data_IF_091353226085
#
_entry.id   IF_091353226085
#
_cell.length_a   1.000
_cell.length_b   1.000
_cell.length_c   1.000
_cell.angle_alpha   90.00
_cell.angle_beta   90.00
_cell.angle_gamma   90.00
#
_symmetry.space_group_name_H-M   'P 1'
#
loop_
_entity.id
_entity.type
_entity.pdbx_description
1 polymer ?
#
# COMPACT_ATOMS: atom_id res chain seq x y z
N UNK A 1 6.53 -8.21 -23.48
CA UNK A 1 5.77 -7.54 -24.11
C UNK A 1 4.50 -8.27 -23.72
N UNK A 2 3.54 -7.65 -23.45
CA UNK A 2 1.61 -8.40 -23.23
C UNK A 2 0.88 -7.76 -23.41
N UNK A 3 -0.48 -8.79 -24.27
CA UNK A 3 -1.97 -7.70 -24.39
C UNK A 3 -2.50 -7.37 -23.21
N UNK A 4 -2.08 -8.67 -22.11
CA UNK A 4 -3.27 -8.82 -20.82
C UNK A 4 -1.85 -8.99 -19.66
N UNK A 5 -2.23 -10.16 -18.68
CA UNK A 5 -1.23 -10.52 -17.57
C UNK A 5 0.00 -11.13 -18.94
N UNK A 6 1.34 -10.78 -17.76
CA UNK A 6 2.20 -11.31 -18.37
C UNK A 6 2.12 -12.55 -17.37
N UNK A 7 1.86 -12.81 -16.49
CA UNK A 7 1.72 -14.32 -15.38
C UNK A 7 0.54 -14.17 -15.20
N UNK A 8 -0.45 -15.32 -14.92
CA UNK A 8 -1.89 -15.22 -14.16
C UNK A 8 -1.67 -17.34 -13.42
N UNK A 9 -1.87 -16.96 -12.55
CA UNK A 9 -1.90 -17.76 -10.79
C UNK A 9 -3.19 -18.37 -10.65
N UNK A 10 -3.96 -19.28 -10.66
CA UNK A 10 -4.99 -19.93 -10.40
C UNK A 10 -4.96 -21.13 -9.75
N UNK A 11 -6.43 -21.10 -8.50
CA UNK A 11 -6.52 -22.03 -7.65
C UNK A 11 -4.98 -22.45 -7.36
N UNK A 12 -3.66 -21.94 -6.77
CA UNK A 12 -2.34 -22.32 -6.45
C UNK A 12 -2.41 -22.10 -4.93
N UNK A 13 -1.58 -22.96 -4.14
CA UNK A 13 -1.11 -23.49 -3.32
C UNK A 13 0.61 -23.00 -3.26
N UNK A 14 1.41 -22.38 -1.94
CA UNK A 14 2.75 -22.10 -1.58
C UNK A 14 3.88 -21.92 -3.30
N UNK A 15 2.61 -21.21 -4.11
CA UNK A 15 3.97 -20.64 -5.17
C UNK A 15 4.65 -19.75 -5.18
N UNK A 16 5.75 -19.66 -5.54
CA UNK A 16 7.54 -18.51 -5.58
C UNK A 16 7.39 -18.02 -6.57
N UNK A 17 7.23 -16.64 -6.59
CA UNK A 17 7.46 -15.55 -8.08
C UNK A 17 8.82 -14.42 -6.99
N UNK A 18 10.24 -15.29 -7.33
CA UNK A 18 11.27 -14.81 -7.07
C UNK A 18 12.37 -14.27 -8.08
N UNK A 19 12.99 -13.21 -7.76
CA UNK A 19 13.60 -12.48 -8.63
C UNK A 19 13.60 -12.49 -10.22
N UNK A 20 11.83 -12.15 -10.32
CA UNK A 20 11.59 -11.87 -12.06
C UNK A 20 11.74 -10.52 -12.21
N UNK A 21 11.73 -9.91 -13.72
CA UNK A 21 11.10 -8.92 -13.79
C UNK A 21 10.12 -8.28 -14.69
N UNK A 22 9.08 -7.48 -14.36
CA UNK A 22 7.83 -7.72 -14.82
C UNK A 22 8.10 -6.26 -15.13
N UNK A 23 7.60 -6.50 -16.80
CA UNK A 23 7.49 -4.82 -17.42
C UNK A 23 6.81 -5.01 -18.62
N UNK A 24 6.39 -3.68 -18.98
CA UNK A 24 5.91 -3.20 -20.42
C UNK A 24 4.52 -4.69 -21.04
N UNK A 25 3.29 -4.56 -19.77
CA UNK A 25 2.32 -5.19 -19.94
C UNK A 25 0.78 -4.18 -20.62
N UNK A 26 -0.05 -5.18 -20.70
CA UNK A 26 -1.53 -3.99 -21.67
C UNK A 26 -0.42 -3.24 -22.53
N UNK A 27 0.00 -3.56 -23.82
CA UNK A 27 0.85 -2.67 -24.85
C UNK A 27 -0.58 -2.14 -25.35
N UNK A 28 -1.38 -2.75 -25.32
CA UNK A 28 -2.30 -2.49 -26.18
C UNK A 28 -3.91 -1.44 -25.87
N UNK A 29 -3.41 -0.85 -24.55
CA UNK A 29 -3.87 -0.07 -23.78
C UNK A 29 -5.46 -0.65 -23.38
N UNK A 30 -5.69 -2.20 -23.48
CA UNK A 30 -6.68 -2.41 -23.72
C UNK A 30 -8.18 -1.76 -22.09
N UNK A 31 -8.87 -1.13 -22.31
CA UNK A 31 -9.87 -0.34 -21.51
C UNK A 31 -11.29 -1.70 -21.19
N UNK A 32 -12.14 -1.75 -19.78
CA UNK A 32 -12.85 -2.33 -19.60
C UNK A 32 -12.56 -4.13 -19.14
N UNK A 33 -11.04 -4.10 -19.58
CA UNK A 33 -10.33 -5.17 -18.90
C UNK A 33 -9.41 -4.89 -17.71
N UNK A 34 -9.23 -4.98 -16.39
CA UNK A 34 -8.26 -4.79 -15.46
C UNK A 34 -6.92 -5.39 -15.46
N UNK A 35 -5.77 -5.21 -16.27
CA UNK A 35 -4.74 -5.96 -16.59
C UNK A 35 -3.63 -5.99 -15.43
N UNK A 36 -2.77 -6.70 -14.84
CA UNK A 36 -1.55 -6.90 -14.12
C UNK A 36 -0.54 -7.17 -14.61
N UNK A 37 0.67 -7.04 -14.13
CA UNK A 37 1.68 -7.99 -14.34
C UNK A 37 1.84 -8.85 -14.30
N UNK A 38 1.46 -9.16 -12.80
CA UNK A 38 0.83 -10.78 -12.47
C UNK A 38 -0.42 -10.64 -11.48
N UNK A 39 -1.53 -11.49 -12.49
CA UNK A 39 -3.00 -11.66 -11.42
C UNK A 39 -2.86 -13.09 -10.91
N UNK A 40 -3.13 -13.16 -9.40
CA UNK A 40 -3.44 -14.68 -8.81
C UNK A 40 -4.44 -14.46 -8.45
N UNK A 41 -5.16 -14.98 -8.57
CA UNK A 41 -7.43 -15.39 -8.79
C UNK A 41 -7.43 -16.66 -8.20
N UNK A 42 -8.63 -16.41 -7.83
CA UNK A 42 -9.21 -17.58 -7.12
C UNK A 42 -8.38 -18.86 -5.99
N UNK A 43 -8.81 -17.98 -4.65
CA UNK A 43 -8.76 -19.37 -3.81
C UNK A 43 -7.15 -20.17 -4.28
N UNK A 44 -6.38 -18.83 -4.33
CA UNK A 44 -4.80 -18.93 -3.94
C UNK A 44 -4.21 -18.94 -2.52
N UNK A 45 -3.35 -20.01 -2.31
CA UNK A 45 -2.73 -19.88 -0.54
C UNK A 45 -1.91 -19.83 -0.35
N UNK A 46 -0.59 -18.76 0.34
CA UNK A 46 0.97 -18.44 -0.13
C UNK A 46 1.35 -18.53 -0.75
N UNK A 47 0.18 -17.15 -1.69
CA UNK A 47 1.87 -17.23 -2.79
C UNK A 47 2.64 -16.02 -2.55
N UNK A 48 3.43 -16.26 -2.81
CA UNK A 48 4.87 -15.57 -1.60
C UNK A 48 5.82 -14.83 -3.80
N UNK A 49 5.28 -13.50 -3.93
CA UNK A 49 6.48 -12.57 -4.54
C UNK A 49 7.62 -12.22 -3.36
N UNK A 50 8.83 -12.66 -4.12
CA UNK A 50 10.01 -11.73 -3.15
C UNK A 50 10.76 -11.43 -4.30
N UNK A 51 11.45 -10.34 -4.06
CA UNK A 51 12.81 -9.66 -4.73
C UNK A 51 12.39 -9.84 -6.09
N UNK A 52 11.32 -9.00 -6.38
CA UNK A 52 10.94 -8.81 -8.48
C UNK A 52 11.08 -7.58 -8.41
N UNK A 53 10.81 -7.20 -9.84
CA UNK A 53 11.22 -5.67 -10.24
C UNK A 53 9.86 -5.55 -11.05
N UNK A 54 9.41 -5.24 -10.63
CA UNK A 54 8.08 -4.20 -11.69
C UNK A 54 8.00 -2.66 -11.94
N UNK A 55 8.46 -2.41 -13.19
CA UNK A 55 8.24 -1.78 -14.17
C UNK A 55 8.05 -1.36 -15.32
N UNK A 56 7.81 -0.07 -15.82
CA UNK A 56 7.46 0.81 -17.01
C UNK A 56 5.37 0.18 -17.42
N UNK A 57 4.55 0.29 -16.34
CA UNK A 57 3.42 0.21 -16.54
C UNK A 57 2.24 0.96 -16.16
N UNK A 58 2.75 1.87 -17.49
CA UNK A 58 1.59 3.25 -17.12
C UNK A 58 0.28 3.32 -17.46
N UNK A 59 -0.41 1.54 -17.96
CA UNK A 59 -1.76 1.34 -18.28
C UNK A 59 -1.91 -0.07 -17.64
N UNK A 60 -1.62 -0.60 -16.55
CA UNK A 60 -1.88 -1.45 -15.79
C UNK A 60 -1.35 -1.63 -14.19
N UNK A 61 -2.27 -2.60 -13.72
CA UNK A 61 -1.69 -2.97 -12.10
C UNK A 61 0.04 -3.94 -12.69
N UNK A 62 0.20 -3.69 -11.23
CA UNK A 62 1.43 -4.07 -11.17
C UNK A 62 1.94 -6.10 -10.66
N UNK A 63 1.30 -5.98 -9.47
CA UNK A 63 1.02 -7.62 -8.93
C UNK A 63 -0.37 -7.49 -8.32
N UNK A 64 -1.16 -7.99 -8.36
CA UNK A 64 -2.66 -8.50 -7.82
C UNK A 64 -2.79 -9.59 -7.54
N UNK A 65 -2.88 -9.57 -6.14
CA UNK A 65 -3.65 -10.84 -5.16
C UNK A 65 -5.18 -10.44 -5.52
N UNK A 66 -6.05 -10.92 -6.86
CA UNK A 66 -7.14 -10.40 -6.79
C UNK A 66 -8.14 -11.57 -5.65
N UNK A 67 -9.12 -11.70 -6.13
CA UNK A 67 -10.20 -12.25 -5.76
C UNK A 67 -9.94 -13.78 -4.60
N UNK A 68 -9.68 -13.74 -3.73
CA UNK A 68 -9.58 -14.88 -2.87
C UNK A 68 -8.26 -15.87 -2.41
N UNK A 69 -7.54 -14.51 -2.36
CA UNK A 69 -6.09 -14.80 -1.99
C UNK A 69 -5.77 -14.75 -0.23
N UNK A 70 -5.41 -15.59 0.15
CA UNK A 70 -4.95 -16.18 1.32
C UNK A 70 -3.46 -16.11 1.99
N UNK A 71 -3.17 -15.19 3.23
CA UNK A 71 -2.09 -15.62 3.63
C UNK A 71 -0.29 -15.34 2.51
N UNK A 72 -1.00 -14.53 1.71
CA UNK A 72 -0.04 -13.94 0.67
C UNK A 72 1.12 -13.20 1.06
N UNK A 73 2.29 -13.16 0.11
CA UNK A 73 3.06 -12.72 1.08
C UNK A 73 3.98 -11.51 -0.30
N UNK A 74 4.30 -10.57 -0.06
CA UNK A 74 4.95 -9.09 -1.35
C UNK A 74 6.07 -8.78 -0.66
N UNK A 75 7.40 -9.25 -0.49
CA UNK A 75 8.46 -8.83 -0.22
C UNK A 75 9.70 -8.82 -0.91
N UNK A 76 10.04 -7.52 -0.47
CA UNK A 76 11.28 -7.15 -0.93
C UNK A 76 11.31 -6.91 -2.52
N UNK A 77 9.97 -6.36 -2.95
CA UNK A 77 9.89 -6.14 -4.58
C UNK A 77 10.34 -4.81 -4.29
N UNK A 78 10.95 -4.39 -5.94
CA UNK A 78 10.90 -3.15 -6.59
C UNK A 78 9.46 -2.67 -7.21
N UNK A 79 9.09 -1.34 -7.32
CA UNK A 79 7.67 -1.57 -8.29
C UNK A 79 8.08 0.50 -8.52
N UNK A 80 8.06 0.30 -9.71
CA UNK A 80 8.24 1.64 -10.15
C UNK A 80 7.14 1.92 -11.58
N UNK A 81 6.73 2.66 -12.34
CA UNK A 81 6.12 3.91 -12.62
C UNK A 81 4.80 3.00 -13.28
N UNK A 82 4.06 2.56 -11.71
CA UNK A 82 2.84 1.81 -12.42
C UNK A 82 1.76 2.99 -12.00
N UNK A 83 0.53 2.88 -12.93
CA UNK A 83 -0.11 3.71 -13.93
C UNK A 83 0.73 4.89 -13.96
N UNK A 84 -0.57 6.38 -13.76
CA UNK A 84 -0.26 7.33 -14.01
C UNK A 84 -0.35 8.46 -12.92
N UNK A 85 0.55 8.53 -12.12
CA UNK A 85 0.86 9.02 -10.36
C UNK A 85 -0.01 10.33 -10.62
N UNK A 86 0.46 11.23 -11.67
CA UNK A 86 -0.17 12.66 -11.95
C UNK A 86 -1.52 13.33 -12.02
N UNK A 87 -1.99 11.39 -12.13
CA UNK A 87 -3.75 12.14 -12.33
C UNK A 87 -4.51 12.35 -11.16
N UNK A 88 -5.75 12.95 -11.10
CA UNK A 88 -6.19 13.44 -10.18
C UNK A 88 -6.81 12.80 -9.35
N UNK A 89 -6.71 12.30 -8.13
CA UNK A 89 -7.58 11.18 -7.40
C UNK A 89 -8.51 11.96 -6.94
N UNK A 90 -9.84 11.10 -7.23
CA UNK A 90 -11.03 11.76 -6.80
C UNK A 90 -11.10 11.06 -5.59
N UNK A 91 -11.52 12.38 -4.27
CA UNK A 91 -11.43 11.10 -2.83
C UNK A 91 -13.23 10.82 -2.28
N UNK A 92 -13.99 10.94 -3.38
CA UNK A 92 -15.07 10.15 -3.21
C UNK A 92 -14.62 8.30 -3.68
N UNK A 93 -13.82 7.95 -4.31
CA UNK A 93 -13.46 6.69 -4.39
C UNK A 93 -11.84 6.46 -4.48
N UNK A 94 -10.88 5.80 -4.67
CA UNK A 94 -9.35 5.21 -4.73
C UNK A 94 -9.56 4.79 -6.00
N UNK A 95 -10.24 4.48 -6.98
CA UNK A 95 -10.48 3.95 -8.44
C UNK A 95 -10.69 5.14 -9.61
N UNK A 96 -10.34 5.95 -10.45
CA UNK A 96 -9.40 4.51 -11.46
C UNK A 96 -8.01 4.81 -11.17
N UNK A 97 -7.24 4.31 -10.19
CA UNK A 97 -6.06 4.65 -9.70
C UNK A 97 -5.57 2.79 -10.47
N UNK A 98 -4.31 3.14 -11.04
CA UNK A 98 -3.39 1.51 -11.26
C UNK A 98 -2.62 1.25 -9.84
N UNK A 99 -2.35 0.07 -9.51
CA UNK A 99 -1.89 -0.45 -8.14
C UNK A 99 -0.35 -1.04 -8.54
N UNK A 100 0.92 -0.72 -7.52
CA UNK A 100 1.88 -1.51 -7.53
C UNK A 100 1.86 -3.03 -6.85
N UNK A 101 1.24 -2.98 -5.68
CA UNK A 101 0.95 -4.20 -5.02
C UNK A 101 -0.60 -3.73 -4.92
N UNK A 102 -1.78 -4.81 -5.01
CA UNK A 102 -2.86 -4.95 -5.22
C UNK A 102 -3.79 -5.81 -4.14
N UNK A 103 -4.12 -5.94 -3.26
CA UNK A 103 -4.50 -7.20 -2.73
C UNK A 103 -5.96 -6.90 -2.64
N UNK A 104 -7.34 -7.47 -3.35
CA UNK A 104 -8.46 -7.53 -3.17
C UNK A 104 -9.19 -8.84 -2.90
N UNK A 105 -10.18 -8.36 -1.78
CA UNK A 105 -11.10 -9.65 -1.52
C UNK A 105 -10.63 -10.63 -0.66
N UNK A 106 -9.74 -10.56 -0.16
CA UNK A 106 -8.70 -11.79 0.15
C UNK A 106 -8.10 -11.39 1.60
N UNK A 107 -7.48 -12.01 1.88
CA UNK A 107 -7.04 -12.01 3.81
C UNK A 107 -5.73 -12.53 4.26
N UNK A 108 -5.19 -12.05 5.30
CA UNK A 108 -3.75 -12.38 5.68
C UNK A 108 -2.69 -11.71 5.06
N UNK A 109 -2.36 -11.16 4.08
CA UNK A 109 -1.31 -10.93 3.77
C UNK A 109 -0.15 -10.03 4.20
N UNK A 110 0.61 -10.17 4.02
CA UNK A 110 2.04 -9.72 4.55
C UNK A 110 2.95 -8.64 3.09
N UNK A 111 3.15 -7.65 3.02
CA UNK A 111 3.50 -6.82 2.12
C UNK A 111 4.45 -5.98 2.92
N UNK A 112 5.78 -6.25 2.92
CA UNK A 112 7.05 -5.89 3.66
C UNK A 112 7.69 -5.21 3.05
N UNK A 113 9.31 -4.60 3.23
CA UNK A 113 10.45 -4.25 2.71
C UNK A 113 10.46 -3.78 1.65
N UNK A 114 9.23 -3.64 0.84
CA UNK A 114 8.96 -3.02 -0.72
C UNK A 114 9.11 -1.61 -0.87
N UNK A 115 9.70 -1.20 -2.11
CA UNK A 115 10.48 0.08 -2.95
C UNK A 115 8.94 0.19 -3.45
N UNK A 116 8.44 1.26 -3.56
CA UNK A 116 7.33 1.79 -4.16
C UNK A 116 7.65 3.15 -4.56
N UNK A 117 8.02 3.36 -6.33
CA UNK A 117 8.80 4.39 -6.93
C UNK A 117 7.23 4.91 -8.19
N UNK A 118 6.88 6.22 -7.87
CA UNK A 118 5.99 6.75 -8.50
C UNK A 118 4.74 6.22 -9.43
N UNK A 119 4.35 5.19 -8.16
CA UNK A 119 3.13 4.69 -8.67
C UNK A 119 2.22 5.51 -8.17
N UNK A 120 0.70 5.23 -9.07
CA UNK A 120 -0.54 5.68 -8.61
C UNK A 120 -1.20 5.71 -7.55
N UNK A 121 -1.38 4.21 -7.08
CA UNK A 121 -0.87 3.36 -5.88
C UNK A 121 -0.03 2.81 -5.94
N UNK A 122 1.03 2.94 -4.48
CA UNK A 122 2.36 1.80 -4.27
C UNK A 122 1.61 0.39 -3.66
N UNK A 123 0.46 0.81 -2.70
CA UNK A 123 -0.12 -0.14 -2.33
C UNK A 123 -1.79 0.15 -2.08
N UNK A 124 -2.41 -0.96 -2.53
CA UNK A 124 -3.70 -0.89 -2.20
C UNK A 124 -4.24 -2.13 -1.56
N UNK A 125 -5.18 -1.73 -0.47
CA UNK A 125 -5.73 -3.06 -0.07
C UNK A 125 -7.29 -2.67 -0.39
N UNK A 126 -7.77 -3.69 -1.03
CA UNK A 126 -9.37 -3.37 -1.28
C UNK A 126 -10.54 -4.74 -0.63
N UNK A 127 -11.28 -4.26 0.06
CA UNK A 127 -12.11 -4.84 0.67
C UNK A 127 -11.71 -6.52 1.38
N UNK A 128 -10.37 -6.31 1.96
CA UNK A 128 -10.15 -7.47 2.44
C UNK A 128 -9.57 -7.33 3.92
N UNK A 129 -9.53 -8.38 4.61
CA UNK A 129 -8.58 -8.30 6.10
C UNK A 129 -7.48 -8.88 6.41
N UNK A 130 -6.98 -8.05 8.03
CA UNK A 130 -5.26 -8.58 8.71
C UNK A 130 -4.34 -8.49 7.41
N UNK A 131 -4.21 -7.54 6.71
CA UNK A 131 -3.00 -7.32 5.82
C UNK A 131 -1.87 -6.86 6.81
N UNK A 132 -0.81 -7.24 6.69
CA UNK A 132 0.29 -6.63 7.55
C UNK A 132 1.23 -6.22 6.62
N UNK A 133 1.46 -4.51 6.73
CA UNK A 133 2.43 -3.98 5.92
C UNK A 133 3.57 -3.21 7.17
N UNK A 134 4.60 -3.38 6.32
CA UNK A 134 5.59 -3.41 7.54
C UNK A 134 6.77 -2.60 6.61
N UNK A 135 7.57 -1.69 7.02
CA UNK A 135 8.94 -1.11 6.10
C UNK A 135 8.92 -1.35 5.12
N UNK A 136 8.16 -0.65 4.12
CA UNK A 136 8.07 -0.07 2.64
C UNK A 136 8.37 1.16 2.70
N UNK A 137 9.26 1.50 1.81
CA UNK A 137 9.31 2.87 1.25
C UNK A 137 8.24 3.10 -0.01
N UNK A 138 7.58 4.18 -0.29
CA UNK A 138 7.06 4.61 -0.78
C UNK A 138 7.51 6.29 -1.23
N UNK A 139 7.73 6.57 -2.89
CA UNK A 139 8.28 7.78 -2.78
C UNK A 139 7.48 7.98 -4.24
N UNK A 140 6.62 9.58 -3.72
CA UNK A 140 5.62 9.80 -4.78
C UNK A 140 4.44 8.69 -5.12
N UNK A 141 3.80 7.83 -4.36
CA UNK A 141 3.22 6.70 -4.41
C UNK A 141 2.42 6.70 -2.80
N UNK A 142 0.94 6.65 -3.29
CA UNK A 142 0.01 6.91 -2.44
C UNK A 142 -0.11 5.18 -1.76
N UNK A 143 -0.38 4.92 -0.59
CA UNK A 143 -0.60 3.57 0.39
C UNK A 143 -2.54 4.08 0.56
N UNK A 144 -3.12 2.58 0.24
CA UNK A 144 -4.68 2.85 0.01
C UNK A 144 -4.86 1.70 0.74
N UNK A 145 -5.81 1.82 1.81
CA UNK A 145 -6.51 0.56 2.44
C UNK A 145 -8.53 0.99 2.69
N UNK A 146 -8.80 0.11 2.12
CA UNK A 146 -10.15 0.64 1.22
C UNK A 146 -11.32 -0.29 1.72
N UNK A 147 -12.83 -0.23 1.88
CA UNK A 147 -13.71 -1.30 1.72
C UNK A 147 -15.15 -0.64 1.19
N UNK A 148 -15.61 -1.37 0.78
CA UNK A 148 -16.96 -1.34 0.25
C UNK A 148 -18.19 -2.07 0.37
N UNK A 149 -19.35 -1.60 -0.08
CA UNK A 149 -20.35 -2.37 0.29
C UNK A 149 -20.82 -3.96 -1.09
N UNK A 150 -19.49 -3.98 -1.25
CA UNK A 150 -19.50 -5.08 -2.72
C UNK A 150 -19.69 -6.34 -1.98
N UNK A 151 -20.65 -7.26 -1.77
CA UNK A 151 -21.09 -8.44 -1.51
C UNK A 151 -21.46 -9.22 -2.00
N UNK A 152 -21.49 -11.21 -2.09
CA UNK A 152 -21.98 -11.61 -3.06
C UNK A 152 -23.62 -11.37 -3.31
N UNK A 153 -24.47 -11.25 -3.05
CA UNK A 153 -25.39 -10.27 -3.02
C UNK A 153 -25.58 -9.81 -4.21
N UNK A 154 -25.23 -8.65 -4.14
CA UNK A 154 -25.10 -7.40 -4.98
C UNK A 154 -24.33 -7.23 -6.18
N UNK A 155 -23.36 -8.06 -6.17
CA UNK A 155 -22.06 -8.75 -6.99
C UNK A 155 -22.89 -9.82 -8.12
N UNK A 156 -24.21 -8.65 -8.93
CA UNK A 156 -24.73 -9.73 -10.13
C UNK A 156 -24.69 -10.91 -10.89
N UNK A 157 -23.13 -10.45 -11.49
CA UNK A 157 -22.27 -11.34 -12.06
C UNK A 157 -21.71 -12.10 -11.67
N UNK A 158 -20.76 -11.22 -10.68
CA UNK A 158 -19.66 -11.80 -9.89
C UNK A 158 -19.84 -12.12 -8.65
N UNK A 159 -21.26 -12.63 -8.42
CA UNK A 159 -21.27 -12.99 -6.30
C UNK A 159 -20.29 -13.84 -6.03
N UNK A 160 -20.01 -14.68 -6.75
CA UNK A 160 -18.75 -15.84 -6.00
C UNK A 160 -17.37 -15.38 -5.61
N UNK A 161 -17.17 -14.33 -6.44
CA UNK A 161 -15.59 -13.85 -5.95
C UNK A 161 -16.09 -13.40 -4.88
N UNK A 162 -17.23 -12.50 -4.67
CA UNK A 162 -16.90 -11.65 -3.43
C UNK A 162 -17.56 -12.72 -2.07
N UNK A 163 -17.82 -13.68 -1.87
CA UNK A 163 -17.87 -15.31 -1.99
C UNK A 163 -16.66 -15.50 -0.83
N UNK A 164 -15.45 -15.20 -1.92
CA UNK A 164 -14.25 -15.93 -1.04
C UNK A 164 -13.67 -14.93 -0.06
N UNK A 165 -13.99 -13.53 -0.24
CA UNK A 165 -13.45 -12.54 0.69
C UNK A 165 -13.88 -12.63 2.16
N UNK A 166 -13.67 -11.35 2.98
CA UNK A 166 -14.56 -11.60 3.91
C UNK A 166 -15.37 -10.45 3.88
N UNK A 167 -16.38 -11.09 4.70
CA UNK A 167 -17.96 -10.63 4.85
C UNK A 167 -17.61 -8.56 5.60
N UNK A 168 -18.47 -7.86 4.66
CA UNK A 168 -18.34 -6.37 4.88
C UNK A 168 -17.85 -5.98 6.23
N UNK A 169 -18.56 -6.85 7.21
CA UNK A 169 -18.20 -6.33 8.88
C UNK A 169 -17.06 -6.64 8.93
N UNK A 170 -16.05 -7.57 8.16
CA UNK A 170 -14.90 -8.31 8.95
C UNK A 170 -14.15 -7.74 7.87
N UNK A 171 -13.87 -6.60 7.38
CA UNK A 171 -12.81 -5.74 5.96
C UNK A 171 -12.07 -5.21 7.08
N UNK A 172 -11.52 -5.44 7.96
CA UNK A 172 -10.66 -4.90 8.97
C UNK A 172 -9.21 -5.66 9.39
N UNK A 173 -8.48 -5.01 10.64
CA UNK A 173 -7.59 -5.78 11.57
C UNK A 173 -6.44 -5.48 10.69
N UNK A 174 -6.14 -4.64 9.93
CA UNK A 174 -5.23 -4.28 8.87
C UNK A 174 -4.10 -3.61 9.74
N UNK A 175 -2.68 -3.74 9.74
CA UNK A 175 -1.29 -2.85 10.36
C UNK A 175 -0.50 -2.45 9.39
N UNK A 176 -0.15 -1.00 9.38
CA UNK A 176 0.09 -0.39 9.33
C UNK A 176 1.56 0.27 9.88
N UNK A 177 2.88 -0.63 9.73
CA UNK A 177 3.93 0.35 10.72
C UNK A 177 5.08 0.46 10.15
N UNK A 178 5.87 1.29 10.81
CA UNK A 178 7.41 1.26 10.21
C UNK A 178 7.64 1.37 8.75
N UNK A 179 6.47 2.13 7.98
CA UNK A 179 6.52 2.25 6.26
C UNK A 179 7.25 4.09 6.52
N UNK A 180 7.95 3.97 5.58
CA UNK A 180 8.31 5.48 4.61
C UNK A 180 7.45 5.62 3.72
N UNK A 181 6.77 7.02 3.94
CA UNK A 181 6.25 7.37 2.41
C UNK A 181 6.75 8.99 2.36
N UNK A 182 7.11 9.32 1.26
CA UNK A 182 7.84 10.71 1.24
C UNK A 182 6.81 11.15 -0.19
N UNK A 183 6.79 12.48 -0.29
CA UNK A 183 6.22 13.27 -1.85
C UNK A 183 7.07 14.05 -1.72
N UNK A 184 8.04 14.26 -3.43
CA UNK A 184 8.17 15.94 -3.57
C UNK A 184 7.35 16.80 -3.79
N UNK A 185 8.18 17.61 -3.87
CA UNK A 185 7.12 19.31 -4.29
C UNK A 185 6.23 19.24 -5.32
N UNK A 186 6.65 18.05 -6.59
CA UNK A 186 5.37 18.12 -7.33
C UNK A 186 4.42 16.65 -7.21
N UNK A 187 4.41 16.21 -6.13
CA UNK A 187 3.42 15.28 -5.71
C UNK A 187 2.17 15.81 -5.02
N UNK A 188 1.13 15.32 -5.53
CA UNK A 188 -0.14 16.57 -5.43
C UNK A 188 -1.26 15.01 -4.62
N UNK A 189 -0.97 14.00 -4.62
CA UNK A 189 -1.76 12.84 -3.69
C UNK A 189 -1.63 12.99 -2.26
N UNK A 190 -2.63 12.24 -1.57
CA UNK A 190 -2.17 11.79 0.08
C UNK A 190 -1.06 10.95 0.30
N UNK A 191 -0.53 10.74 1.42
CA UNK A 191 0.40 9.32 1.17
C UNK A 191 -0.23 8.51 2.29
N UNK A 192 -1.02 9.10 2.71
CA UNK A 192 -1.92 7.57 3.30
C UNK A 192 -3.68 8.11 2.77
N UNK A 193 -4.31 7.26 2.14
CA UNK A 193 -5.77 7.30 2.21
C UNK A 193 -6.73 5.99 2.67
N UNK A 194 -7.31 6.36 3.78
CA UNK A 194 -8.31 5.07 4.17
C UNK A 194 -9.77 5.51 4.17
N UNK A 195 -10.06 4.81 3.19
CA UNK A 195 -11.45 4.82 2.56
C UNK A 195 -12.67 4.03 3.39
N UNK A 196 -13.65 4.45 3.02
CA UNK A 196 -15.13 3.69 2.95
C UNK A 196 -15.98 4.60 2.41
N UNK A 197 -16.77 4.27 1.48
CA UNK A 197 -18.25 5.25 1.57
C UNK A 197 -19.08 5.78 2.09
N UNK A 198 -19.87 6.71 2.22
CA UNK A 198 -20.57 7.26 3.30
C UNK A 198 -21.29 6.48 3.86
N UNK A 199 -22.66 5.56 2.96
CA UNK A 199 -23.24 4.19 3.16
C UNK A 199 -22.93 3.52 3.85
N UNK A 200 -21.82 3.07 4.32
CA UNK A 200 -21.02 1.92 5.21
C UNK A 200 -21.13 2.96 6.90
N UNK A 201 -21.12 4.21 6.48
CA UNK A 201 -20.19 4.47 8.06
C UNK A 201 -21.34 4.81 9.35
N UNK A 202 -22.38 4.42 9.07
CA UNK A 202 -23.19 4.20 10.01
C UNK A 202 -23.49 2.90 10.07
N UNK A 203 -23.41 1.93 9.65
CA UNK A 203 -23.16 0.25 9.69
C UNK A 203 -21.55 0.34 10.70
N UNK A 204 -20.38 0.86 10.27
CA UNK A 204 -19.45 0.25 10.51
C UNK A 204 -18.73 1.89 10.64
N UNK A 205 -18.53 2.04 11.83
CA UNK A 205 -17.96 2.97 12.36
C UNK A 205 -16.60 3.09 12.83
N UNK A 206 -16.04 1.87 12.75
CA UNK A 206 -14.85 1.59 13.49
C UNK A 206 -13.44 1.40 12.16
N UNK A 207 -12.58 1.96 12.98
CA UNK A 207 -11.49 1.81 11.87
C UNK A 207 -11.05 0.55 11.14
N UNK A 208 -10.73 0.38 9.78
CA UNK A 208 -10.09 -0.71 9.38
C UNK A 208 -9.19 -1.50 9.68
N UNK A 209 -8.06 0.19 9.85
CA UNK A 209 -6.68 -0.46 10.58
C UNK A 209 -6.52 -0.73 12.01
N UNK A 210 -6.03 -1.66 12.75
CA UNK A 210 -6.10 -2.42 14.52
C UNK A 210 -4.62 -1.63 14.79
N UNK A 211 -3.73 -1.09 13.87
CA UNK A 211 -2.10 -0.44 14.48
C UNK A 211 -2.04 0.28 13.37
N UNK A 212 -1.84 1.51 13.65
CA UNK A 212 -1.13 2.33 12.78
C UNK A 212 -0.05 3.64 13.26
N UNK A 213 1.49 2.81 13.52
CA UNK A 213 2.23 3.77 14.32
C UNK A 213 3.83 3.48 13.89
N UNK A 214 4.56 4.09 14.20
CA UNK A 214 5.88 4.34 13.81
C UNK A 214 6.15 4.91 12.23
N UNK A 215 5.22 5.22 11.13
CA UNK A 215 5.47 5.35 10.61
C UNK A 215 6.34 7.19 10.54
N UNK A 216 7.06 7.17 9.02
CA UNK A 216 7.74 8.68 8.82
C UNK A 216 6.90 9.19 7.41
N UNK A 217 6.35 10.33 7.67
CA UNK A 217 5.90 11.18 6.59
C UNK A 217 6.73 12.27 6.22
N UNK A 218 7.42 12.17 4.93
CA UNK A 218 8.07 13.20 4.63
C UNK A 218 7.70 14.12 3.58
N UNK A 219 7.18 15.26 3.43
CA UNK A 219 6.71 16.36 2.19
C UNK A 219 7.65 17.30 2.00
N UNK A 220 8.29 17.65 1.08
CA UNK A 220 9.00 18.38 -0.11
C UNK A 220 8.11 19.70 -0.40
N UNK A 221 7.06 19.55 -0.30
CA UNK A 221 6.34 20.76 -0.64
C UNK A 221 5.97 21.97 0.25
N UNK A 222 5.79 23.21 0.40
CA UNK A 222 5.38 24.22 0.52
C UNK A 222 3.92 24.43 1.25
N UNK A 223 3.79 23.95 0.02
CA UNK A 223 2.18 23.94 0.11
C UNK A 223 1.77 23.11 -0.66
N UNK A 224 1.27 21.91 0.09
CA UNK A 224 1.13 20.69 -0.27
C UNK A 224 -0.46 20.92 -1.25
N UNK A 225 -0.96 19.88 -2.57
CA UNK A 225 -1.82 20.41 -3.11
C UNK A 225 -2.94 19.27 -2.76
N UNK A 226 -2.81 18.74 -1.38
CA UNK A 226 -3.48 17.63 -0.71
C UNK A 226 -3.14 17.30 0.97
N UNK A 227 -4.40 17.20 1.61
CA UNK A 227 -4.48 16.83 2.95
C UNK A 227 -2.89 15.63 3.07
N UNK A 228 -2.14 15.20 4.02
CA UNK A 228 -1.07 14.61 4.16
C UNK A 228 -1.89 12.82 4.19
N UNK A 229 -3.13 13.00 5.25
CA UNK A 229 -3.85 11.65 5.15
C UNK A 229 -4.97 11.62 4.85
N UNK A 230 -6.23 11.21 4.35
CA UNK A 230 -7.03 11.31 3.85
C UNK A 230 -7.75 9.74 4.36
N UNK A 231 -9.06 10.21 5.29
CA UNK A 231 -9.40 9.07 6.51
C UNK A 231 -10.95 9.28 6.43
N UNK A 232 -11.63 7.38 6.57
CA UNK A 232 -12.51 7.23 6.31
C UNK A 232 -12.76 5.94 7.13
N UNK A 233 -13.93 5.59 8.58
CA UNK A 233 -14.65 6.32 8.92
C UNK A 233 -14.59 7.73 9.91
N UNK A 234 -14.79 8.32 9.30
CA UNK A 234 -14.60 9.75 10.56
C UNK A 234 -16.08 10.37 10.60
N UNK A 235 -16.06 11.08 11.64
CA UNK A 235 -17.55 12.18 11.94
C UNK A 235 -17.75 13.26 10.67
N UNK A 236 -19.24 13.19 10.52
CA UNK A 236 -19.51 14.21 9.13
C UNK A 236 -20.21 14.02 8.21
N UNK A 237 -20.67 14.87 7.22
CA UNK A 237 -21.39 14.55 6.18
C UNK A 237 -21.30 13.35 5.18
N UNK A 238 -20.11 13.73 4.65
CA UNK A 238 -19.02 12.63 3.93
C UNK A 238 -18.39 11.49 4.90
N UNK A 239 -18.48 11.33 5.61
CA UNK A 239 -17.72 10.11 6.56
C UNK A 239 -16.12 10.55 6.67
N UNK A 240 -15.87 11.23 5.46
CA UNK A 240 -13.96 11.51 5.60
C UNK A 240 -13.96 12.70 5.64
N UNK A 241 -12.25 12.60 6.32
CA UNK A 241 -11.83 14.19 6.83
C UNK A 241 -10.41 13.67 6.41
N UNK A 242 -10.08 15.01 5.44
CA UNK A 242 -8.64 15.29 5.34
C UNK A 242 -7.70 15.57 6.35
N UNK A 243 -6.61 15.07 6.70
CA UNK A 243 -5.74 15.75 7.90
C UNK A 243 -4.36 16.28 6.92
N UNK A 244 -4.10 17.68 7.45
CA UNK A 244 -3.30 18.07 7.19
C UNK A 244 -1.89 17.74 7.79
N UNK A 245 -2.20 17.60 9.28
CA UNK A 245 -0.91 17.20 10.29
C UNK A 245 -1.72 15.65 11.64
N UNK A 246 -0.63 14.91 11.46
CA UNK A 246 -0.78 14.32 12.59
C UNK A 246 -1.49 14.72 14.02
N UNK A 247 -0.98 15.42 14.12
CA UNK A 247 -1.72 16.09 15.36
C UNK A 247 -3.64 15.92 14.72
N UNK A 248 -3.56 16.55 14.07
CA UNK A 248 -5.18 16.55 13.69
C UNK A 248 -5.54 15.19 13.56
N UNK A 249 -5.09 14.51 13.42
CA UNK A 249 -5.53 12.81 13.25
C UNK A 249 -5.52 12.44 15.02
N UNK A 250 -4.65 12.39 16.14
CA UNK A 250 -4.51 12.06 16.49
C UNK A 250 -5.20 12.81 17.84
N UNK A 251 -6.05 13.76 17.58
CA UNK A 251 -6.69 14.74 18.25
C UNK A 251 -8.46 13.84 17.93
N UNK A 252 -8.39 13.26 17.05
CA UNK A 252 -9.65 12.37 16.41
C UNK A 252 -9.74 10.97 17.08
N UNK A 253 -8.40 10.44 16.35
CA UNK A 253 -8.09 9.28 16.46
C UNK A 253 -6.93 9.10 17.81
N UNK A 254 -7.24 9.17 19.03
CA UNK A 254 -5.73 9.18 19.65
C UNK A 254 -4.93 7.89 20.17
N UNK A 255 -5.51 6.92 19.58
CA UNK A 255 -4.75 5.19 19.19
C UNK A 255 -3.54 5.26 18.54
N UNK A 256 -4.03 5.96 17.19
CA UNK A 256 -2.99 5.87 15.91
C UNK A 256 -2.31 7.18 16.35
N UNK A 257 -1.00 6.93 15.27
CA UNK A 257 0.22 7.71 14.59
C UNK A 257 0.56 8.31 16.16
N UNK A 258 0.53 7.43 17.59
CA UNK A 258 1.79 7.66 18.72
C UNK A 258 2.80 8.09 18.33
N UNK A 259 3.76 7.59 17.56
CA UNK A 259 4.85 7.42 17.37
C UNK A 259 5.49 7.96 15.99
N UNK A 260 4.09 8.22 15.01
CA UNK A 260 4.61 8.50 13.84
C UNK A 260 5.67 9.95 13.81
N UNK A 261 5.96 10.19 12.51
CA UNK A 261 6.47 11.41 12.82
C UNK A 261 6.64 12.22 11.09
N UNK A 262 5.96 13.24 10.94
CA UNK A 262 5.91 14.48 9.76
C UNK A 262 7.04 15.25 9.55
N UNK A 263 7.45 15.43 8.37
CA UNK A 263 8.57 16.65 8.35
C UNK A 263 7.85 17.17 7.07
N UNK A 264 7.15 17.95 7.16
CA UNK A 264 6.25 18.93 6.06
C UNK A 264 7.81 19.87 5.78
N UNK A 265 7.47 20.70 4.21
CA UNK A 265 8.58 21.60 3.64
C UNK A 265 10.15 20.59 4.09
N UNK A 266 10.44 19.53 3.91
CA UNK A 266 11.13 19.38 3.78
C UNK A 266 12.46 19.21 2.68
N UNK A 267 13.54 19.87 2.76
CA UNK A 267 14.92 20.40 1.49
C UNK A 267 15.90 19.64 1.83
N UNK A 268 16.34 18.90 3.15
CA UNK A 268 17.24 18.10 3.65
C UNK A 268 17.42 16.69 2.56
N UNK A 269 18.66 16.17 2.67
CA UNK A 269 19.25 15.05 1.89
C UNK A 269 18.18 14.22 2.52
N UNK A 270 17.65 13.03 1.81
CA UNK A 270 17.06 11.70 2.55
C UNK A 270 17.75 10.50 2.17
N UNK A 271 17.84 10.14 1.18
CA UNK A 271 18.31 9.34 0.50
C UNK A 271 19.98 9.50 -0.01
N UNK A 272 20.51 7.58 -0.22
CA UNK A 272 22.16 8.35 -0.45
C UNK A 272 22.27 8.82 -2.08
N UNK A 273 21.31 8.56 -2.56
CA UNK A 273 21.00 9.03 -4.30
C UNK A 273 19.44 8.85 -4.58
N UNK A 274 18.74 9.76 -4.65
CA UNK A 274 17.25 9.61 -5.32
C UNK A 274 17.61 9.50 -6.78
N UNK A 275 18.47 10.08 -7.38
CA UNK A 275 18.69 10.67 -8.77
C UNK A 275 18.57 9.24 -9.69
N UNK A 276 19.75 7.98 -8.67
CA UNK A 276 20.18 7.21 -9.17
C UNK A 276 19.12 5.89 -8.53
N UNK A 277 18.46 5.76 -8.64
CA UNK A 277 17.64 4.80 -8.04
C UNK A 277 17.95 3.73 -6.50
N UNK A 278 18.92 4.84 -5.97
CA UNK A 278 19.17 4.24 -4.32
C UNK A 278 18.72 4.96 -3.22
N UNK A 279 17.39 4.87 -2.70
CA UNK A 279 16.35 4.98 -1.89
C UNK A 279 17.15 4.26 -0.44
N UNK A 280 17.90 4.10 -0.16
CA UNK A 280 18.42 3.63 0.92
C UNK A 280 18.32 5.06 1.70
N UNK A 281 17.96 5.07 2.89
CA UNK A 281 17.74 6.19 4.12
C UNK A 281 19.09 6.33 4.68
N UNK A 282 19.67 7.94 4.36
CA UNK A 282 20.75 8.02 5.15
C UNK A 282 20.45 8.35 6.63
N UNK A 283 21.80 7.84 7.15
CA UNK A 283 21.64 7.35 9.00
C UNK A 283 21.00 9.13 9.55
N UNK A 284 21.23 9.68 8.95
CA UNK A 284 21.46 12.01 9.06
C UNK A 284 19.88 11.80 8.91
N UNK A 285 19.16 11.18 7.96
CA UNK A 285 17.36 11.50 7.64
C UNK A 285 16.89 11.50 8.77
N UNK A 286 15.86 12.72 9.08
CA UNK A 286 14.94 12.51 9.59
C UNK A 286 13.88 11.23 9.83
N UNK A 287 13.65 11.01 11.00
CA UNK A 287 13.45 9.72 11.43
C UNK A 287 13.32 8.63 10.89
N UNK A 288 14.48 8.77 10.89
CA UNK A 288 15.65 7.02 10.21
C UNK A 288 15.69 6.09 11.06
N UNK A 289 15.55 6.32 12.26
CA UNK A 289 15.41 5.31 13.60
C UNK A 289 14.02 5.55 14.10
N UNK A 290 13.12 6.32 13.86
CA UNK A 290 12.05 6.10 14.66
C UNK A 290 11.15 4.48 14.29
N UNK A 291 11.48 3.76 14.18
CA UNK A 291 10.52 2.18 13.73
C UNK A 291 10.22 2.13 15.16
N UNK A 292 9.79 0.98 15.21
CA UNK A 292 9.57 -0.20 15.83
C UNK A 292 10.27 -0.94 16.79
N UNK A 293 10.69 -2.08 17.06
CA UNK A 293 11.27 -3.38 17.36
C UNK A 293 9.90 -4.33 16.39
N UNK A 294 10.77 -4.92 14.99
CA UNK A 294 9.59 -5.90 14.63
C UNK A 294 9.17 -7.45 15.48
N UNK A 295 7.89 -7.98 15.16
CA UNK A 295 8.40 -9.01 15.25
C UNK A 295 8.89 -10.37 15.55
N UNK A 296 9.10 -11.12 15.50
CA UNK A 296 10.16 -12.19 15.18
C UNK A 296 9.93 -12.81 13.87
N UNK A 297 8.19 -12.94 13.88
CA UNK A 297 7.87 -13.49 12.65
C UNK A 297 8.09 -12.57 11.20
N UNK A 298 8.06 -11.14 11.30
CA UNK A 298 8.06 -10.10 10.31
C UNK A 298 9.98 -10.25 10.01
N UNK A 299 10.37 -10.28 11.17
CA UNK A 299 11.88 -10.19 11.02
C UNK A 299 12.55 -11.55 10.10
N UNK A 300 11.93 -12.40 10.61
CA UNK A 300 12.16 -13.92 9.80
C UNK A 300 12.06 -13.48 8.44
N UNK A 301 10.76 -13.16 8.30
CA UNK A 301 10.55 -12.86 6.50
C UNK A 301 11.13 -11.70 5.91
N UNK A 302 12.01 -10.19 6.28
CA UNK A 302 13.08 -9.60 5.95
C UNK A 302 14.31 -9.67 6.20
N UNK A 303 14.43 -11.45 6.13
CA UNK A 303 15.86 -11.85 6.35
C UNK A 303 16.52 -11.16 7.11
N UNK A 304 16.25 -10.76 8.55
CA UNK A 304 17.01 -10.17 10.09
C UNK A 304 17.35 -11.13 11.03
N UNK A 305 18.76 -11.03 11.19
CA UNK A 305 19.29 -12.53 11.54
C UNK A 305 19.38 -12.28 12.73
N UNK A 306 19.48 -10.75 13.59
CA UNK A 306 19.49 -10.13 14.81
C UNK A 306 18.29 -9.21 14.93
N UNK A 307 18.61 -8.95 16.41
CA UNK A 307 17.15 -7.72 16.63
C UNK A 307 17.30 -6.86 15.99
N UNK A 308 16.96 -6.53 14.89
CA UNK A 308 16.97 -5.63 14.21
C UNK A 308 16.62 -4.10 15.26
N UNK A 309 17.43 -3.16 13.73
CA UNK A 309 17.40 -1.56 14.25
C UNK A 309 16.16 -1.29 14.50
N UNK A 310 15.72 -0.60 15.24
CA UNK A 310 14.56 0.21 15.13
C UNK A 310 14.87 1.49 13.94
N UNK A 311 14.39 0.98 12.76
CA UNK A 311 14.19 1.82 11.44
C UNK A 311 13.19 1.74 10.86
N UNK A 312 12.75 2.24 9.76
CA UNK A 312 11.58 2.82 9.31
C UNK A 312 12.05 2.48 7.52
N UNK A 313 11.21 2.20 6.62
CA UNK A 313 11.12 1.69 5.33
C UNK A 313 11.91 0.65 5.02
N UNK A 314 11.85 0.18 4.08
CA UNK A 314 12.23 -0.76 3.16
C UNK A 314 13.94 -1.41 3.51
N UNK A 315 14.40 -0.52 3.73
CA UNK A 315 16.18 -0.98 4.02
C UNK A 315 16.45 -0.40 5.53
N UNK A 316 17.06 -1.76 6.04
CA UNK A 316 17.78 -1.70 7.12
C UNK A 316 18.98 -0.78 7.30
N UNK A 317 19.04 0.39 8.48
CA UNK A 317 20.38 0.92 8.46
C UNK A 317 21.52 -0.01 8.46
N UNK A 318 22.77 0.16 7.78
CA UNK A 318 24.12 -0.97 7.31
C UNK A 318 24.53 -0.16 8.99
N UNK A 319 24.79 -1.01 10.27
CA UNK A 319 25.44 -0.91 10.77
C UNK A 319 27.06 -0.40 10.58
N UNK A 320 27.70 0.95 10.77
CA UNK A 320 28.75 1.10 10.70
C UNK A 320 29.74 -0.16 11.08
#
# INVERSE_FOLDING_TARGET
DTSTEGIYIIGSSDVLLEKNIFSRNNIERITGYYPAAVKIFNQSYRVTCQDNLVIDLPYSNGIWYDVGNVDGKFLNNWIEGVGIPNRKLDPRRPWPSDNGFFFEISKGAVCAGNVFVNCDQGIFVLNSSNVQIYNNTLINSTACIARNARTAANDAMFGWHSSTGPDVDKREGHVFVNNLLTGDSNYRRPLLFVWQPDSLCRQLPSPLVRQLDHNVYIRRSEKPASSLIVWSPAPGACCQVGFESLGELRRLFPQFSVSDRSYDNYSGPLFKSAELGNYQLLPTAPGAKSGMALSPDIRKLLGQTKKGGQYVGAYPPKLP
#
